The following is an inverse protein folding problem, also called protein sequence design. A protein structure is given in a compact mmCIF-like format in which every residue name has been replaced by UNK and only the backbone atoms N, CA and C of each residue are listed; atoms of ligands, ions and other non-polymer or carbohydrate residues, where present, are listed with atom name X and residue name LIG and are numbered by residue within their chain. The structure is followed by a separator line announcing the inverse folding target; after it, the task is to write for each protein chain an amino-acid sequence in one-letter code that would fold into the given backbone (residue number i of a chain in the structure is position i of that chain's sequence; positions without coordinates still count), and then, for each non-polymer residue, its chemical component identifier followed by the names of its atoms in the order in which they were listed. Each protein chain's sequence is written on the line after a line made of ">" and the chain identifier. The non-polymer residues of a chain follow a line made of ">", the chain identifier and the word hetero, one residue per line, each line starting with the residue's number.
data_IF_678413204693
#
_entry.id   IF_678413204693
#
_cell.length_a   1.000
_cell.length_b   1.000
_cell.length_c   1.000
_cell.angle_alpha   90.00
_cell.angle_beta   90.00
_cell.angle_gamma   90.00
#
_symmetry.space_group_name_H-M   'P 1'
#
loop_
_entity.id
_entity.type
_entity.pdbx_description
1 polymer ?
#
# COMPACT_ATOMS: atom_id res chain seq x y z
N UNK A 1 14.26 11.91 13.82
CA UNK A 1 15.33 11.69 13.30
C UNK A 1 15.28 11.84 11.57
N UNK A 2 16.36 11.68 11.21
CA UNK A 2 16.77 11.70 9.97
C UNK A 2 17.22 10.52 9.49
N UNK A 3 16.37 9.62 8.83
CA UNK A 3 16.97 8.42 8.73
C UNK A 3 17.77 8.46 7.18
N UNK A 4 18.74 8.05 6.74
CA UNK A 4 19.44 8.23 5.46
C UNK A 4 19.17 6.96 4.63
N UNK A 5 18.41 6.77 3.93
CA UNK A 5 18.08 5.52 2.90
C UNK A 5 19.13 5.44 1.87
N UNK A 6 19.63 4.29 1.84
CA UNK A 6 20.78 4.01 0.86
C UNK A 6 20.33 2.88 0.00
N UNK A 7 20.58 3.73 -1.63
CA UNK A 7 20.16 2.50 -2.55
C UNK A 7 21.22 2.12 -3.61
N UNK A 8 21.28 0.49 -3.46
CA UNK A 8 22.39 0.03 -4.16
C UNK A 8 22.06 -0.24 -5.34
N UNK A 9 22.64 0.05 -6.99
CA UNK A 9 22.45 -0.59 -8.24
C UNK A 9 23.15 -1.49 -8.31
N UNK A 10 23.02 -2.85 -8.69
CA UNK A 10 23.59 -4.15 -9.03
C UNK A 10 23.99 -4.61 -10.32
N UNK A 11 24.86 -4.51 -11.20
CA UNK A 11 25.29 -5.22 -12.09
C UNK A 11 24.27 -6.17 -12.50
N UNK A 12 23.23 -6.70 -13.91
CA UNK A 12 22.75 -7.75 -14.02
C UNK A 12 23.59 -9.08 -14.00
N UNK A 13 24.68 -9.21 -13.60
CA UNK A 13 25.70 -10.19 -13.35
C UNK A 13 25.62 -10.85 -11.91
N UNK A 14 24.57 -9.77 -11.15
CA UNK A 14 24.29 -10.56 -10.00
C UNK A 14 23.19 -10.99 -9.55
N UNK A 15 23.13 -12.58 -8.79
CA UNK A 15 22.23 -13.27 -9.12
C UNK A 15 21.53 -12.98 -7.53
N UNK A 16 20.38 -12.54 -8.36
CA UNK A 16 18.98 -11.86 -6.74
C UNK A 16 18.21 -13.54 -7.12
N UNK A 17 18.48 -14.69 -7.25
CA UNK A 17 17.37 -15.67 -7.14
C UNK A 17 16.41 -15.29 -7.73
N UNK A 18 15.97 -15.01 -8.98
CA UNK A 18 14.59 -14.18 -9.56
C UNK A 18 14.01 -13.14 -9.56
N UNK A 19 14.46 -12.10 -7.73
CA UNK A 19 13.97 -11.39 -7.76
C UNK A 19 14.98 -9.77 -8.33
N UNK A 20 13.95 -8.77 -8.28
CA UNK A 20 14.72 -7.81 -9.29
C UNK A 20 15.07 -6.39 -8.17
N UNK A 21 15.11 -6.57 -6.56
CA UNK A 21 14.79 -6.17 -5.70
C UNK A 21 15.12 -6.39 -4.61
N UNK A 22 15.79 -6.03 -3.66
CA UNK A 22 15.34 -6.50 -1.88
C UNK A 22 15.94 -5.13 -1.20
N UNK A 23 15.14 -4.88 -0.08
CA UNK A 23 14.70 -4.24 0.79
C UNK A 23 14.47 -4.87 2.25
N UNK A 24 15.76 -4.00 3.28
CA UNK A 24 15.94 -4.98 4.95
C UNK A 24 14.61 -4.21 5.54
N UNK A 25 13.76 -5.01 5.72
CA UNK A 25 12.55 -5.01 6.49
C UNK A 25 13.17 -3.79 7.99
N UNK A 26 12.39 -2.75 7.63
CA UNK A 26 12.85 -1.91 8.93
C UNK A 26 14.46 -1.41 8.73
N UNK A 27 15.08 -1.56 7.98
CA UNK A 27 16.63 -1.16 7.75
C UNK A 27 16.72 -0.09 7.16
N UNK A 28 17.59 0.40 6.16
CA UNK A 28 18.10 1.73 5.56
C UNK A 28 18.13 1.27 4.52
N UNK A 29 18.16 0.20 4.37
CA UNK A 29 19.46 -0.12 2.32
C UNK A 29 18.29 -1.02 1.66
N UNK A 30 18.28 -0.72 0.06
CA UNK A 30 17.58 -1.63 -0.53
C UNK A 30 18.50 -1.49 -1.83
N UNK A 31 18.49 -3.01 -2.69
CA UNK A 31 19.63 -3.23 -3.42
C UNK A 31 18.38 -3.61 -4.75
N UNK A 32 18.90 -3.01 -5.98
CA UNK A 32 17.88 -3.01 -7.46
C UNK A 32 18.87 -3.73 -8.16
N UNK A 33 18.25 -4.56 -9.27
CA UNK A 33 19.40 -5.72 -10.43
C UNK A 33 18.61 -4.12 -11.26
N UNK A 34 20.21 -3.95 -11.96
CA UNK A 34 19.86 -3.21 -13.55
C UNK A 34 19.07 -2.41 -13.32
N UNK A 35 18.16 -2.38 -14.45
CA UNK A 35 17.45 -1.20 -15.00
C UNK A 35 16.07 -1.55 -14.14
N UNK A 36 15.71 -2.34 -13.39
CA UNK A 36 14.99 -2.31 -12.03
C UNK A 36 15.47 -1.44 -11.22
N UNK A 37 16.27 -0.62 -10.92
CA UNK A 37 16.76 0.84 -9.84
C UNK A 37 15.95 1.65 -10.71
N UNK A 38 15.66 1.75 -11.92
CA UNK A 38 15.31 3.21 -12.61
C UNK A 38 13.83 3.01 -12.79
N UNK A 39 12.82 1.88 -11.90
CA UNK A 39 11.35 1.45 -11.89
C UNK A 39 10.92 2.04 -10.67
N UNK A 40 10.29 3.62 -10.31
CA UNK A 40 9.73 3.75 -9.25
C UNK A 40 8.71 2.92 -8.64
N UNK A 41 8.19 2.34 -9.10
CA UNK A 41 7.28 1.05 -8.54
C UNK A 41 8.14 0.38 -7.92
N UNK A 42 9.39 -0.76 -8.10
CA UNK A 42 10.33 -1.54 -7.76
C UNK A 42 10.88 -0.85 -6.41
N UNK A 43 11.36 0.67 -6.67
CA UNK A 43 12.17 1.84 -5.94
C UNK A 43 11.13 1.72 -4.58
N UNK A 44 9.78 2.08 -5.04
CA UNK A 44 8.81 2.70 -3.80
C UNK A 44 8.74 1.06 -2.91
N UNK A 45 8.79 -0.18 -3.67
CA UNK A 45 8.58 -1.52 -3.14
C UNK A 45 8.99 -1.80 -2.61
N UNK A 46 10.63 -1.87 -2.30
CA UNK A 46 11.81 -1.90 -1.73
C UNK A 46 12.31 -0.78 -0.91
N UNK A 47 12.16 0.27 -0.97
CA UNK A 47 11.97 1.50 -0.14
C UNK A 47 11.07 1.40 1.37
N UNK A 48 9.60 0.94 1.11
CA UNK A 48 8.51 -0.20 1.81
C UNK A 48 8.88 -0.87 2.83
N UNK A 49 9.54 -2.15 2.22
CA UNK A 49 10.64 -2.65 3.32
C UNK A 49 11.34 -2.18 4.53
N UNK A 50 11.90 -0.96 4.20
CA UNK A 50 12.84 -0.19 4.67
C UNK A 50 11.89 0.82 5.75
N UNK A 51 10.79 0.60 5.59
CA UNK A 51 9.06 1.78 6.31
C UNK A 51 8.69 0.47 7.24
N UNK A 52 9.23 -1.00 7.68
CA UNK A 52 8.25 -1.97 7.93
C UNK A 52 7.21 -2.52 7.36
N UNK A 53 7.13 -2.42 6.03
CA UNK A 53 5.83 -2.86 5.32
C UNK A 53 6.39 -3.82 4.74
N UNK A 54 5.53 -5.28 4.81
CA UNK A 54 5.61 -6.57 4.06
C UNK A 54 4.64 -6.21 3.11
N UNK A 55 4.70 -7.42 2.36
CA UNK A 55 4.23 -7.69 1.11
C UNK A 55 2.25 -7.56 1.09
N UNK A 56 1.78 -7.02 0.58
CA UNK A 56 0.16 -7.25 -0.02
C UNK A 56 0.05 -8.66 -0.53
N UNK A 57 -0.78 -9.34 0.50
CA UNK A 57 -1.65 -10.32 -0.55
C UNK A 57 -2.87 -10.15 -0.56
N UNK A 58 -3.34 -11.47 -1.33
CA UNK A 58 -4.79 -11.92 -1.94
C UNK A 58 -4.98 -13.16 -1.95
N UNK A 59 -5.25 -14.04 -1.05
CA UNK A 59 -5.79 -15.48 -0.77
C UNK A 59 -4.13 -15.71 -0.56
N UNK A 60 -3.65 -17.18 -0.90
CA UNK A 60 -2.33 -17.53 -1.32
C UNK A 60 -1.28 -16.86 -2.30
N UNK A 61 -1.65 -15.90 -2.77
CA UNK A 61 -0.97 -15.28 -3.53
C UNK A 61 -0.23 -13.87 -2.03
N UNK A 62 1.11 -13.60 -2.25
CA UNK A 62 1.67 -13.17 -1.35
C UNK A 62 1.46 -11.44 -1.97
N UNK A 63 2.02 -11.24 -3.30
CA UNK A 63 1.99 -10.33 -4.11
C UNK A 63 0.25 -9.97 -4.70
N UNK A 64 -0.65 -10.58 -4.23
CA UNK A 64 -2.07 -10.65 -4.77
C UNK A 64 -2.95 -9.45 -4.43
N UNK A 65 -2.42 -8.49 -3.70
CA UNK A 65 -3.26 -7.41 -3.60
C UNK A 65 -2.68 -6.57 -4.37
N UNK A 66 -3.81 -6.14 -5.57
CA UNK A 66 -3.54 -4.81 -6.64
C UNK A 66 -3.04 -3.43 -6.10
N UNK A 67 -3.92 -3.38 -5.01
CA UNK A 67 -4.39 -2.13 -4.40
C UNK A 67 -3.24 -0.95 -3.79
N UNK A 68 -2.16 -1.31 -3.87
CA UNK A 68 -0.79 -0.56 -3.57
C UNK A 68 0.90 -1.38 -3.88
N UNK A 69 1.24 -0.22 -3.74
CA UNK A 69 3.21 -0.97 -3.97
C UNK A 69 3.71 -2.18 -3.53
N UNK A 70 3.40 -2.38 -2.19
CA UNK A 70 3.35 -3.66 -1.54
C UNK A 70 2.91 -4.77 -1.96
N UNK A 71 1.98 -4.91 -3.30
CA UNK A 71 0.95 -6.24 -3.72
C UNK A 71 1.79 -5.49 -5.06
N UNK A 72 0.56 -5.36 -5.74
CA UNK A 72 0.78 -4.75 -7.62
C UNK A 72 1.45 -5.84 -7.95
N UNK A 73 0.47 -6.63 -8.78
CA UNK A 73 1.32 -7.81 -9.40
C UNK A 73 2.22 -6.78 -11.03
N UNK A 74 3.18 -6.99 -11.28
CA UNK A 74 4.38 -6.84 -11.57
C UNK A 74 3.67 -6.41 -13.45
N UNK A 75 3.95 -4.78 -13.75
CA UNK A 75 4.04 -4.59 -14.88
C UNK A 75 5.64 -4.99 -15.45
N UNK A 76 5.69 -5.10 -17.25
CA UNK A 76 7.02 -5.19 -17.30
C UNK A 76 7.63 -4.35 -17.93
N UNK A 77 6.43 -3.17 -17.68
CA UNK A 77 6.84 -1.53 -17.97
C UNK A 77 7.87 -0.78 -16.90
N UNK A 78 9.22 -0.96 -16.79
CA UNK A 78 9.88 0.06 -15.78
C UNK A 78 8.74 1.52 -15.53
N UNK A 79 8.31 1.88 -16.39
CA UNK A 79 7.98 3.30 -16.08
C UNK A 79 6.75 3.55 -15.06
N UNK A 80 5.83 2.24 -14.81
CA UNK A 80 4.82 2.07 -14.22
C UNK A 80 5.11 2.55 -12.62
N UNK A 81 3.97 3.33 -11.90
CA UNK A 81 4.36 3.60 -10.65
C UNK A 81 3.80 4.93 -9.90
N UNK A 82 2.73 5.30 -10.46
CA UNK A 82 1.31 6.01 -10.29
C UNK A 82 0.72 4.97 -9.20
N UNK A 83 1.34 4.27 -8.21
CA UNK A 83 0.19 3.76 -7.52
C UNK A 83 0.79 4.33 -6.04
N UNK A 84 0.02 4.44 -4.96
CA UNK A 84 0.28 4.45 -3.34
C UNK A 84 0.26 3.21 -2.41
N UNK A 85 0.70 3.64 -1.41
CA UNK A 85 0.34 2.28 -0.71
C UNK A 85 -1.15 2.17 -0.22
N UNK A 86 -1.30 1.03 0.32
CA UNK A 86 -2.88 0.67 0.41
C UNK A 86 -3.40 0.66 1.78
N UNK A 87 -4.65 0.88 2.70
CA UNK A 87 -4.62 1.36 3.92
C UNK A 87 -4.73 1.00 5.10
N UNK A 88 -3.92 -0.07 4.82
CA UNK A 88 -2.92 -0.89 5.99
C UNK A 88 -1.32 -0.26 6.25
N UNK A 89 -0.96 -0.09 5.26
CA UNK A 89 0.24 0.10 5.16
C UNK A 89 0.70 1.87 5.10
N UNK A 90 -0.43 3.08 4.58
CA UNK A 90 -0.89 4.49 5.32
C UNK A 90 -1.05 4.45 6.44
N UNK A 91 -1.54 3.58 7.22
CA UNK A 91 -2.01 3.76 8.49
C UNK A 91 -1.00 3.21 9.38
N UNK A 92 -0.01 1.82 9.06
CA UNK A 92 1.23 1.84 9.66
C UNK A 92 1.90 2.53 9.72
N UNK A 93 2.10 3.62 8.84
CA UNK A 93 3.12 4.97 8.86
C UNK A 93 2.83 5.87 9.03
N UNK A 94 1.61 5.98 10.10
CA UNK A 94 0.44 7.15 10.71
C UNK A 94 0.81 8.37 9.35
N UNK A 95 0.60 7.83 8.45
CA UNK A 95 0.26 9.19 6.97
C UNK A 95 -1.19 9.40 7.37
N UNK A 96 -1.60 10.51 7.09
CA UNK A 96 -2.63 11.39 7.37
C UNK A 96 -3.21 10.46 8.81
N UNK A 97 -2.36 11.14 9.67
CA UNK A 97 -2.87 10.82 11.09
C UNK A 97 -4.31 11.52 11.69
N UNK A 98 -4.37 12.90 10.72
CA UNK A 98 -5.15 14.17 11.35
C UNK A 98 -6.85 13.29 10.51
N UNK A 99 -6.13 12.45 9.94
CA UNK A 99 -7.63 12.16 8.70
C UNK A 99 -7.83 10.71 9.14
N UNK A 100 -7.17 10.50 10.18
CA UNK A 100 -7.92 8.65 10.62
C UNK A 100 -8.99 8.72 11.54
N UNK A 101 -9.75 7.68 11.28
CA UNK A 101 -10.60 7.27 12.18
C UNK A 101 -10.93 5.91 12.33
N UNK A 102 -11.39 5.71 13.31
CA UNK A 102 -11.07 4.18 14.63
C UNK A 102 -12.67 4.14 14.81
N UNK A 103 -13.07 2.82 14.67
CA UNK A 103 -14.46 2.67 14.82
C UNK A 103 -14.60 1.33 15.15
N UNK A 104 -15.03 0.93 16.33
CA UNK A 104 -15.24 -0.18 17.40
C UNK A 104 -16.56 -0.78 16.82
N UNK A 105 -17.31 -1.96 15.97
CA UNK A 105 -18.15 -1.97 15.36
C UNK A 105 -19.69 -2.36 17.14
N UNK A 106 -18.82 -2.74 18.48
CA UNK A 106 -19.51 -3.14 19.20
C UNK A 106 -20.42 -1.86 19.66
N UNK A 107 -20.72 -0.58 19.40
CA UNK A 107 -20.65 0.29 20.58
C UNK A 107 -20.97 1.42 19.36
N UNK A 108 -20.77 1.31 18.12
CA UNK A 108 -20.52 2.16 17.27
C UNK A 108 -20.90 1.72 15.75
N UNK A 109 -21.25 2.99 14.88
CA UNK A 109 -21.09 2.79 13.41
C UNK A 109 -20.58 3.93 12.50
N UNK A 110 -19.70 3.54 11.19
CA UNK A 110 -18.83 4.37 10.97
C UNK A 110 -20.05 5.42 10.29
N UNK A 111 -19.66 6.99 10.54
CA UNK A 111 -21.08 7.54 9.24
C UNK A 111 -19.91 8.87 9.01
N UNK A 112 -19.46 9.32 7.85
CA UNK A 112 -18.49 10.17 7.00
C UNK A 112 -18.11 10.33 5.59
N UNK A 113 -17.45 11.17 5.45
CA UNK A 113 -17.00 11.04 3.74
C UNK A 113 -15.24 10.12 3.67
N UNK A 114 -15.13 9.77 3.13
CA UNK A 114 -14.05 8.82 2.82
C UNK A 114 -13.36 9.37 1.42
N UNK A 115 -12.22 10.34 1.53
CA UNK A 115 -11.61 10.72 0.40
C UNK A 115 -10.19 9.86 0.07
N UNK A 116 -10.08 10.08 -1.19
CA UNK A 116 -9.09 8.90 -2.17
C UNK A 116 -7.47 9.88 -1.28
N UNK A 117 -6.38 9.60 -1.85
CA UNK A 117 -5.09 9.76 -1.77
C UNK A 117 -4.60 10.75 -2.63
N UNK A 118 -4.97 10.49 -3.79
CA UNK A 118 -4.94 11.72 -4.75
C UNK A 118 -5.41 13.13 -4.54
N UNK A 119 -7.20 12.75 -3.85
CA UNK A 119 -7.65 14.49 -3.18
C UNK A 119 -6.84 15.03 -1.75
N UNK A 120 -5.98 14.18 -1.38
CA UNK A 120 -5.31 14.85 -0.37
C UNK A 120 -3.73 15.45 -0.96
N UNK A 121 -3.35 14.75 -1.85
CA UNK A 121 -1.94 15.13 -2.47
C UNK A 121 -2.49 16.63 -3.87
N UNK A 122 -3.66 16.91 -3.80
CA UNK A 122 -4.18 18.66 -4.32
C UNK A 122 -4.43 19.56 -3.37
N UNK A 123 -4.69 18.98 -2.28
CA UNK A 123 -4.90 19.65 -0.91
C UNK A 123 -6.66 20.45 -0.85
N UNK A 124 -7.10 19.32 -1.86
CA UNK A 124 -8.74 18.90 -1.39
C UNK A 124 -9.43 18.76 -0.61
N UNK A 125 -8.91 18.48 0.20
CA UNK A 125 -9.89 17.79 1.37
C UNK A 125 -10.19 18.41 3.15
N UNK A 126 -11.32 18.71 3.52
CA UNK A 126 -12.03 19.45 4.42
C UNK A 126 -11.33 18.67 6.04
N UNK A 127 -11.18 19.36 6.90
CA UNK A 127 -11.11 18.75 8.43
C UNK A 127 -11.86 17.47 8.85
N UNK A 128 -12.88 17.56 7.98
CA UNK A 128 -13.92 15.87 8.80
C UNK A 128 -14.20 14.91 7.46
N UNK A 129 -13.26 15.12 6.50
CA UNK A 129 -12.77 13.81 5.47
C UNK A 129 -11.84 12.82 6.34
N UNK A 130 -12.13 11.60 6.11
CA UNK A 130 -11.36 10.66 6.58
C UNK A 130 -10.65 9.86 5.09
N UNK A 131 -9.38 9.37 5.59
CA UNK A 131 -8.46 9.01 4.69
C UNK A 131 -8.52 7.63 4.74
N UNK A 132 -8.31 7.02 6.15
CA UNK A 132 -8.31 6.01 6.66
C UNK A 132 -8.96 5.62 7.82
N UNK A 133 -10.13 4.38 7.53
CA UNK A 133 -10.97 4.15 8.47
C UNK A 133 -10.47 2.81 8.79
N UNK A 134 -10.57 2.50 10.27
CA UNK A 134 -9.86 1.28 10.95
C UNK A 134 -11.34 1.20 11.75
N UNK A 135 -12.19 -0.37 11.12
CA UNK A 135 -12.64 -1.10 12.20
C UNK A 135 -11.72 -1.89 13.19
N UNK A 136 -11.53 -1.41 14.46
CA UNK A 136 -10.93 -2.13 15.47
C UNK A 136 -11.75 -3.61 15.76
N UNK A 137 -11.16 -4.39 15.94
CA UNK A 137 -11.65 -5.89 16.95
C UNK A 137 -10.47 -6.01 18.25
N UNK A 138 -11.28 -6.62 19.01
CA UNK A 138 -10.26 -6.65 20.18
C UNK A 138 -9.86 -8.35 19.97
N UNK A 139 -10.60 -9.10 19.05
CA UNK A 139 -10.64 -10.77 19.10
C UNK A 139 -9.97 -10.76 17.89
N UNK A 140 -9.96 -10.47 16.37
CA UNK A 140 -9.36 -9.85 15.06
C UNK A 140 -8.66 -9.25 14.44
N UNK A 141 -7.89 -9.52 13.75
CA UNK A 141 -7.26 -9.02 12.81
C UNK A 141 -8.40 -7.38 12.40
N UNK A 142 -7.76 -6.23 12.90
CA UNK A 142 -8.22 -4.88 12.49
C UNK A 142 -8.51 -4.79 11.01
N UNK A 143 -9.55 -4.24 10.20
CA UNK A 143 -9.55 -3.79 9.01
C UNK A 143 -9.49 -2.64 8.84
N UNK A 144 -8.98 -2.28 7.50
CA UNK A 144 -8.40 -0.69 7.09
C UNK A 144 -9.61 -0.33 5.89
N UNK A 145 -9.86 0.62 5.93
CA UNK A 145 -10.85 1.01 4.95
C UNK A 145 -9.97 2.39 3.90
N UNK A 146 -9.68 2.39 2.62
CA UNK A 146 -9.57 3.38 1.77
C UNK A 146 -9.96 3.56 0.85
N UNK A 147 -10.50 4.75 -0.04
CA UNK A 147 -11.10 5.03 -1.24
C UNK A 147 -9.73 4.94 -2.06
N UNK A 148 -10.11 3.99 -3.14
CA UNK A 148 -9.12 4.28 -4.33
C UNK A 148 -9.60 4.20 -5.57
N UNK A 149 -8.98 5.49 -6.39
CA UNK A 149 -9.36 6.00 -7.55
C UNK A 149 -8.63 5.94 -8.33
N UNK A 150 -8.62 5.67 -9.63
CA UNK A 150 -7.91 5.38 -10.72
C UNK A 150 -7.44 6.94 -11.24
N UNK A 151 -6.86 7.79 -10.56
CA UNK A 151 -6.55 9.01 -10.62
C UNK A 151 -5.27 9.56 -10.92
N UNK A 152 -4.67 10.66 -11.43
CA UNK A 152 -3.80 11.59 -10.78
C UNK A 152 -2.70 10.53 -10.37
N UNK A 153 -1.96 10.54 -8.82
CA UNK A 153 -1.00 9.70 -8.09
C UNK A 153 -1.20 7.88 -8.32
N UNK A 154 -2.10 7.95 -7.84
CA UNK A 154 -2.85 6.75 -8.45
C UNK A 154 -3.71 5.75 -9.48
N UNK A 155 -3.10 6.31 -10.80
CA UNK A 155 -4.02 6.17 -11.97
C UNK A 155 -3.19 4.77 -12.53
N UNK A 156 -2.48 4.06 -12.38
CA UNK A 156 -1.68 2.98 -12.63
C UNK A 156 -2.39 1.43 -11.96
N UNK A 157 -3.17 0.86 -12.56
CA UNK A 157 -3.57 -0.40 -12.27
C UNK A 157 -3.92 -1.20 -13.49
N UNK A 158 -3.15 -2.72 -13.05
CA UNK A 158 -2.93 -3.52 -13.76
C UNK A 158 -4.68 -3.84 -14.41
N UNK A 159 -4.98 -3.96 -16.07
CA UNK A 159 -6.25 -3.48 -16.49
C UNK A 159 -7.34 -4.68 -15.76
N UNK A 160 -6.29 -6.19 -15.76
CA UNK A 160 -7.14 -7.44 -14.96
C UNK A 160 -7.95 -7.12 -13.78
N UNK A 161 -7.38 -5.37 -13.00
CA UNK A 161 -8.09 -5.71 -11.93
C UNK A 161 -8.92 -4.22 -11.76
N UNK A 162 -9.04 -3.55 -12.34
CA UNK A 162 -9.49 -2.38 -12.93
C UNK A 162 -11.25 -2.06 -12.38
N UNK A 163 -11.92 -3.40 -13.25
CA UNK A 163 -12.91 -3.46 -12.39
C UNK A 163 -13.45 -3.80 -11.43
N UNK A 164 -12.48 -4.31 -10.92
CA UNK A 164 -13.10 -4.95 -9.47
C UNK A 164 -12.63 -4.10 -8.51
N UNK A 165 -11.07 -3.34 -8.82
CA UNK A 165 -10.66 -2.42 -7.63
C UNK A 165 -10.95 -0.88 -7.47
N UNK A 166 -10.66 -0.51 -8.86
CA UNK A 166 -11.11 1.02 -9.15
C UNK A 166 -12.04 1.87 -8.85
N UNK A 167 -11.88 2.79 -8.15
CA UNK A 167 -13.19 3.76 -7.72
C UNK A 167 -14.09 3.38 -6.79
N UNK A 168 -13.76 2.34 -5.73
CA UNK A 168 -14.03 1.59 -5.20
C UNK A 168 -13.27 1.59 -3.60
N UNK A 169 -14.09 1.53 -2.42
CA UNK A 169 -13.47 1.37 -1.20
C UNK A 169 -12.61 -0.04 -0.91
N UNK A 170 -11.42 -0.02 -0.41
CA UNK A 170 -10.73 -0.94 -0.93
C UNK A 170 -10.33 -1.59 1.09
N UNK A 171 -10.13 -2.71 1.47
CA UNK A 171 -10.14 -3.37 2.51
C UNK A 171 -9.19 -4.26 2.67
N UNK A 172 -8.56 -4.42 4.09
CA UNK A 172 -6.72 -4.31 4.04
C UNK A 172 -7.34 -4.84 5.44
N UNK A 173 -6.88 -5.97 5.64
CA UNK A 173 -6.86 -6.86 7.13
C UNK A 173 -5.61 -7.14 7.69
N UNK A 174 -5.22 -6.13 8.85
CA UNK A 174 -3.69 -5.73 9.34
C UNK A 174 -3.34 -6.19 10.58
N UNK A 175 -2.29 -7.00 11.36
CA UNK A 175 -2.35 -6.65 12.37
C UNK A 175 -0.91 -6.69 12.71
N UNK A 176 0.22 -6.09 13.68
CA UNK A 176 1.47 -5.76 13.76
C UNK A 176 2.41 -6.79 13.69
N UNK A 177 2.26 -8.00 13.29
CA UNK A 177 2.93 -9.20 12.60
C UNK A 177 3.25 -9.44 11.83
N UNK A 178 3.17 -8.56 10.29
CA UNK A 178 4.17 -8.80 9.64
C UNK A 178 3.35 -8.88 8.60
N UNK A 179 2.19 -9.63 8.15
CA UNK A 179 1.43 -9.18 6.52
C UNK A 179 0.35 -8.78 6.50
N UNK A 180 0.36 -7.92 5.47
CA UNK A 180 -1.19 -7.42 5.23
C UNK A 180 -1.68 -8.09 4.11
N UNK A 181 -2.86 -9.15 4.91
CA UNK A 181 -3.25 -9.90 3.92
C UNK A 181 -4.54 -9.17 3.12
N UNK A 182 -5.13 -8.98 2.52
CA UNK A 182 -6.65 -8.64 2.12
C UNK A 182 -7.46 -9.92 2.50
N UNK A 183 -8.27 -9.49 3.20
CA UNK A 183 -9.93 -10.43 3.18
C UNK A 183 -10.58 -9.21 2.31
N UNK A 184 -10.74 -10.26 1.38
CA UNK A 184 -12.17 -9.71 0.13
C UNK A 184 -13.27 -9.60 1.04
N UNK A 185 -13.47 -8.31 1.40
CA UNK A 185 -15.27 -7.71 1.43
C UNK A 185 -15.50 -7.13 0.50
N UNK A 186 -16.55 -7.88 -0.19
CA UNK A 186 -17.52 -7.33 -1.12
C UNK A 186 -18.54 -7.10 0.08
N UNK A 187 -18.49 -5.43 0.27
CA UNK A 187 -19.74 -4.75 0.86
C UNK A 187 -20.74 -4.71 -0.42
N UNK A 188 -21.95 -6.41 -0.33
CA UNK A 188 -22.50 -6.03 -1.61
C UNK A 188 -23.69 -5.02 -0.63
#
# INVERSE_FOLDING_TARGET
>A
DTHTYTMYICPDVVDFGGYVGYGETGGTKTCYLDRHGSSPFVQMHELGHNLQFFHSGEGNSEYGDPTGIMGGRYNSDIHWGKMCFNAAKTWQAGWYSDHHSTVTPTNESYIGNIVDVNSVALGGINANDDVVVKVQSADELSLYFMLHRLEGITSDMKEDYIDTYADKINIQRWGYSGISSKAIGHLA
#
